data_IF_070627174317
#
_entry.id   IF_070627174317
#
_cell.length_a   1.000
_cell.length_b   1.000
_cell.length_c   1.000
_cell.angle_alpha   90.00
_cell.angle_beta   90.00
_cell.angle_gamma   90.00
#
_symmetry.space_group_name_H-M   'P 1'
#
loop_
_entity.id
_entity.type
_entity.pdbx_description
1 polymer ?
#
# COMPACT_ATOMS: atom_id res chain seq x y z
N UNK A 1 26.53 -4.73 -0.44
CA UNK A 1 26.66 -3.50 -1.29
C UNK A 1 25.70 -2.32 -1.58
N UNK A 2 26.31 -0.94 -0.91
CA UNK A 2 25.46 0.09 -0.89
C UNK A 2 25.00 0.50 -2.28
N UNK A 3 24.43 0.35 -2.59
CA UNK A 3 24.18 0.71 -3.99
C UNK A 3 24.40 2.80 -4.58
N UNK A 4 24.72 2.61 -5.65
CA UNK A 4 25.22 3.97 -6.23
C UNK A 4 24.29 4.79 -6.18
N UNK A 5 24.17 5.70 -5.68
CA UNK A 5 22.80 7.08 -5.59
C UNK A 5 22.71 7.79 -6.86
N UNK A 6 23.98 7.97 -7.70
CA UNK A 6 23.95 8.78 -8.76
C UNK A 6 23.06 8.16 -9.88
N UNK A 7 22.14 7.15 -9.90
CA UNK A 7 21.41 6.67 -10.90
C UNK A 7 19.76 7.08 -10.53
N UNK A 8 19.35 7.81 -9.05
CA UNK A 8 18.08 8.26 -9.20
C UNK A 8 17.71 9.39 -9.54
N UNK A 9 16.97 9.61 -10.10
CA UNK A 9 15.97 10.30 -10.39
C UNK A 9 15.31 11.49 -9.25
N UNK A 10 16.14 12.70 -9.22
CA UNK A 10 16.12 13.26 -8.15
C UNK A 10 13.99 14.02 -8.00
N UNK A 11 13.64 13.77 -9.25
CA UNK A 11 12.15 13.97 -9.50
C UNK A 11 11.31 12.64 -9.19
N UNK A 12 11.55 11.66 -8.75
CA UNK A 12 10.93 10.49 -7.86
C UNK A 12 10.91 10.34 -7.08
N UNK A 13 9.89 11.18 -6.19
CA UNK A 13 10.06 10.78 -4.83
C UNK A 13 10.35 9.69 -4.25
N UNK A 14 11.44 9.27 -2.91
CA UNK A 14 11.68 7.85 -2.60
C UNK A 14 11.72 7.12 -3.28
N UNK A 15 12.77 7.10 -4.53
CA UNK A 15 13.16 6.22 -5.31
C UNK A 15 14.13 5.39 -4.97
N UNK A 16 14.99 5.25 -3.88
CA UNK A 16 15.76 4.54 -3.56
C UNK A 16 14.59 3.74 -2.87
N UNK A 17 13.78 3.61 -1.85
CA UNK A 17 12.31 2.83 -1.27
C UNK A 17 12.23 2.13 -2.21
N UNK A 18 11.35 2.85 -3.45
CA UNK A 18 10.40 2.11 -4.40
C UNK A 18 11.37 1.28 -4.86
N UNK A 19 12.94 1.38 -5.22
CA UNK A 19 13.55 0.63 -5.78
C UNK A 19 14.25 -0.70 -4.97
N UNK A 20 13.77 -0.43 -3.72
CA UNK A 20 13.96 -1.84 -2.88
C UNK A 20 12.91 -2.48 -2.54
N UNK A 21 11.42 -2.05 -2.76
CA UNK A 21 10.36 -2.67 -2.51
C UNK A 21 10.54 -3.46 -3.70
N UNK A 22 10.61 -3.15 -5.19
CA UNK A 22 10.37 -3.26 -6.48
C UNK A 22 11.58 -4.93 -6.18
N UNK A 23 13.11 -4.54 -5.72
CA UNK A 23 13.86 -5.42 -6.06
C UNK A 23 13.19 -6.48 -4.72
N UNK A 24 12.39 -6.40 -3.88
CA UNK A 24 11.87 -7.42 -2.75
C UNK A 24 10.84 -8.15 -3.68
N UNK A 25 10.09 -7.26 -4.07
CA UNK A 25 9.08 -8.16 -5.34
C UNK A 25 9.28 -9.02 -6.30
N UNK A 26 10.27 -8.35 -6.63
CA UNK A 26 11.18 -9.78 -7.73
C UNK A 26 11.93 -10.93 -6.92
N UNK A 27 12.30 -10.77 -6.02
CA UNK A 27 13.11 -11.67 -5.03
C UNK A 27 11.27 -11.85 -4.73
N UNK A 28 10.70 -12.44 -4.23
CA UNK A 28 9.98 -12.95 -4.22
C UNK A 28 9.00 -13.93 -5.38
N UNK A 29 8.47 -12.56 -6.18
CA UNK A 29 8.25 -13.52 -7.50
C UNK A 29 8.72 -14.66 -8.29
N UNK A 30 10.44 -14.14 -8.23
CA UNK A 30 11.35 -15.58 -8.55
C UNK A 30 11.30 -16.67 -7.65
N UNK A 31 10.89 -16.39 -6.56
CA UNK A 31 10.71 -17.74 -5.63
C UNK A 31 9.59 -18.45 -5.52
N UNK A 32 8.51 -17.98 -5.80
CA UNK A 32 7.48 -18.45 -5.59
C UNK A 32 6.09 -18.43 -7.06
N UNK A 33 6.83 -18.30 -7.99
CA UNK A 33 6.04 -18.05 -9.13
C UNK A 33 4.32 -17.36 -9.07
N UNK A 34 3.62 -17.48 -9.73
CA UNK A 34 2.41 -16.88 -10.24
C UNK A 34 1.71 -18.61 -9.45
N UNK A 35 0.68 -17.75 -9.10
CA UNK A 35 -0.57 -19.12 -8.49
C UNK A 35 -1.31 -19.27 -7.08
N UNK A 36 -0.15 -18.42 -6.24
CA UNK A 36 -0.73 -18.23 -5.21
C UNK A 36 -2.18 -17.03 -4.76
N UNK A 37 -2.79 -17.10 -3.65
CA UNK A 37 -3.78 -16.09 -3.49
C UNK A 37 -2.34 -14.79 -3.04
N UNK A 38 -3.64 -13.81 -3.30
CA UNK A 38 -2.73 -12.36 -3.35
C UNK A 38 -2.12 -12.32 -1.33
N UNK A 39 -2.85 -12.62 -0.74
CA UNK A 39 -2.76 -12.51 0.88
C UNK A 39 -1.55 -13.16 1.08
N UNK A 40 -1.14 -14.44 0.62
CA UNK A 40 0.36 -15.01 0.36
C UNK A 40 1.74 -14.08 0.16
N UNK A 41 1.42 -13.31 -1.06
CA UNK A 41 2.18 -12.61 -1.87
C UNK A 41 2.41 -11.21 -0.64
N UNK A 42 1.27 -10.98 -0.35
CA UNK A 42 1.43 -9.96 0.75
C UNK A 42 2.43 -10.30 2.10
N UNK A 43 2.11 -11.63 2.36
CA UNK A 43 3.09 -11.86 3.60
C UNK A 43 4.39 -12.00 3.34
N UNK A 44 4.93 -12.72 2.00
CA UNK A 44 6.22 -13.18 1.66
C UNK A 44 6.93 -11.90 1.12
N UNK A 45 6.19 -10.53 0.57
CA UNK A 45 6.48 -9.18 0.27
C UNK A 45 7.07 -8.34 1.50
N UNK A 46 6.03 -8.44 2.74
CA UNK A 46 6.22 -8.09 4.28
C UNK A 46 7.58 -8.12 4.70
N UNK A 47 8.02 -9.93 4.83
CA UNK A 47 8.98 -10.51 5.26
C UNK A 47 9.90 -10.05 4.34
N UNK A 48 10.14 -10.26 3.25
CA UNK A 48 11.48 -9.85 2.43
C UNK A 48 11.77 -8.15 2.77
N UNK A 49 10.56 -7.21 2.51
CA UNK A 49 10.84 -6.08 3.23
C UNK A 49 11.61 -5.86 4.21
N UNK A 50 10.66 -6.17 5.29
CA UNK A 50 11.32 -6.20 6.58
C UNK A 50 12.92 -6.78 6.58
N UNK A 51 13.60 -7.92 6.13
CA UNK A 51 14.55 -8.67 6.23
C UNK A 51 15.50 -7.80 5.49
N UNK A 52 14.85 -6.45 4.19
CA UNK A 52 15.71 -5.70 3.79
C UNK A 52 16.06 -4.14 4.72
N UNK A 53 15.24 -4.32 5.55
CA UNK A 53 15.34 -3.62 6.81
C UNK A 53 14.76 -2.11 6.53
N UNK A 54 13.61 -2.19 6.01
CA UNK A 54 12.13 -1.54 5.51
C UNK A 54 11.34 -1.34 6.79
N UNK A 55 10.90 -0.43 7.61
CA UNK A 55 9.53 -0.69 7.99
C UNK A 55 8.38 -1.06 7.48
N UNK A 56 7.73 -1.67 7.95
CA UNK A 56 6.47 -1.97 6.65
C UNK A 56 5.51 -2.56 8.09
N UNK A 57 3.96 -1.60 7.75
CA UNK A 57 3.22 -1.53 8.84
C UNK A 57 2.15 -1.97 7.17
N UNK A 58 1.41 -3.26 7.79
CA UNK A 58 0.96 -4.12 7.13
C UNK A 58 -0.83 -3.35 7.37
N UNK A 59 -1.74 -3.68 6.58
CA UNK A 59 -3.09 -3.09 6.56
C UNK A 59 -3.20 -1.88 7.42
N UNK A 60 -2.69 -0.75 7.39
CA UNK A 60 -2.99 0.45 8.07
C UNK A 60 -4.34 1.00 7.47
N UNK A 61 -4.66 0.87 8.85
CA UNK A 61 -6.42 1.80 9.11
C UNK A 61 -6.07 2.86 8.63
N UNK A 62 -7.24 2.94 7.33
CA UNK A 62 -7.80 4.37 7.02
C UNK A 62 -9.51 4.25 7.40
N UNK A 63 -9.71 5.36 7.96
CA UNK A 63 -11.16 5.57 8.21
C UNK A 63 -12.13 6.02 7.30
N UNK A 64 -13.39 5.69 6.61
CA UNK A 64 -14.14 6.11 5.73
C UNK A 64 -15.43 6.84 6.40
N UNK A 65 -15.68 7.78 5.73
CA UNK A 65 -17.20 8.44 6.30
C UNK A 65 -17.70 9.18 4.68
N UNK A 66 -18.74 9.57 5.06
CA UNK A 66 -20.05 9.94 4.16
C UNK A 66 -20.33 11.04 4.74
N UNK A 67 -19.44 12.90 4.93
CA UNK A 67 -19.70 13.80 5.54
C UNK A 67 -19.40 13.66 7.21
N UNK A 68 -20.43 13.90 8.10
CA UNK A 68 -19.97 12.91 9.56
C UNK A 68 -20.56 11.93 9.69
N UNK A 69 -20.55 10.89 8.68
CA UNK A 69 -21.55 9.47 9.25
C UNK A 69 -20.17 8.66 8.63
N UNK A 70 -19.52 7.71 9.69
CA UNK A 70 -18.61 6.48 9.49
C UNK A 70 -19.21 5.59 8.65
N UNK A 71 -18.65 5.39 7.77
CA UNK A 71 -19.30 4.24 6.58
C UNK A 71 -18.50 3.14 6.60
N UNK A 72 -17.40 3.09 7.38
CA UNK A 72 -16.78 1.77 7.21
C UNK A 72 -14.64 2.22 7.24
N UNK A 73 -13.98 1.32 6.94
CA UNK A 73 -12.84 1.25 6.85
C UNK A 73 -12.03 0.66 5.82
N UNK A 74 -10.98 0.89 5.27
CA UNK A 74 -10.42 0.65 3.95
C UNK A 74 -9.01 0.53 4.62
N UNK A 75 -8.11 -0.07 4.10
CA UNK A 75 -6.22 -0.73 4.38
C UNK A 75 -5.97 -0.82 2.81
N UNK A 76 -4.67 0.27 2.92
CA UNK A 76 -4.01 -0.69 1.89
C UNK A 76 -2.95 -1.49 2.63
N UNK A 77 -2.74 -2.52 1.27
CA UNK A 77 -1.68 -3.86 1.96
C UNK A 77 -0.53 -3.58 2.71
N UNK A 78 0.29 -2.44 2.30
CA UNK A 78 1.74 -1.79 3.13
C UNK A 78 1.54 -0.61 2.80
N UNK A 79 1.77 0.05 4.22
CA UNK A 79 2.68 1.53 3.87
C UNK A 79 4.34 1.07 4.75
N UNK A 80 4.68 1.50 3.97
CA UNK A 80 6.26 1.31 3.61
C UNK A 80 7.40 2.85 4.12
N UNK A 81 7.70 2.94 5.03
CA UNK A 81 8.52 3.95 6.03
C UNK A 81 7.43 5.24 5.97
N UNK A 82 6.43 4.94 6.45
CA UNK A 82 5.34 5.53 6.70
C UNK A 82 5.48 6.43 4.93
N UNK A 83 5.87 6.75 3.82
CA UNK A 83 6.13 7.07 2.34
C UNK A 83 5.55 6.60 1.51
N UNK A 84 5.79 5.00 1.64
CA UNK A 84 5.10 4.61 0.34
C UNK A 84 3.94 3.72 0.51
N UNK A 85 2.73 3.81 -0.56
CA UNK A 85 2.32 2.96 -0.14
C UNK A 85 2.11 2.07 -1.10
N UNK A 86 2.17 0.65 -1.00
CA UNK A 86 2.16 -0.71 -1.87
C UNK A 86 1.54 -1.22 -1.72
N UNK A 87 0.69 -1.52 -3.06
CA UNK A 87 -0.89 -2.43 -3.31
C UNK A 87 -0.56 -3.44 -3.92
N UNK A 88 -1.12 -4.52 -3.76
CA UNK A 88 -0.21 -6.12 -4.21
C UNK A 88 -2.06 -6.67 -5.14
N UNK A 89 -1.39 -7.38 -5.84
CA UNK A 89 -2.56 -7.92 -6.95
C UNK A 89 -1.85 -9.17 -7.53
N UNK A 90 -2.63 -10.58 -7.59
CA UNK A 90 -2.37 -11.77 -8.18
C UNK A 90 -3.57 -12.23 -9.05
N UNK A 91 -3.80 -11.21 -10.29
CA UNK A 91 -4.29 -11.38 -11.21
C UNK A 91 -3.57 -12.20 -12.69
N UNK A 92 -3.97 -12.98 -12.88
CA UNK A 92 -3.74 -13.46 -14.35
C UNK A 92 -3.28 -12.40 -15.37
N UNK A 93 -4.27 -11.47 -15.60
CA UNK A 93 -4.29 -10.30 -16.53
C UNK A 93 -3.43 -9.11 -16.14
N UNK A 94 -3.18 -7.78 -16.95
CA UNK A 94 -2.47 -7.17 -16.51
C UNK A 94 -3.27 -6.12 -15.64
N UNK A 95 -2.65 -5.19 -14.88
CA UNK A 95 -3.10 -3.65 -14.43
C UNK A 95 -3.99 -2.97 -15.44
N UNK A 96 -5.19 -2.79 -14.16
CA UNK A 96 -5.91 -1.77 -15.07
C UNK A 96 -6.09 -0.58 -14.33
N UNK A 97 -7.20 0.99 -15.29
CA UNK A 97 -7.23 1.80 -14.05
C UNK A 97 -7.90 1.82 -13.24
N UNK A 98 -8.47 0.54 -12.61
CA UNK A 98 -9.52 0.21 -11.10
C UNK A 98 -8.66 0.65 -10.63
N UNK A 99 -7.42 -0.48 -10.92
CA UNK A 99 -6.60 -0.87 -9.27
C UNK A 99 -5.66 0.26 -9.34
N UNK A 100 -5.15 1.00 -10.31
CA UNK A 100 -4.68 2.77 -10.24
C UNK A 100 -5.78 3.33 -9.50
N UNK A 101 -6.83 4.04 -9.99
CA UNK A 101 -8.06 4.81 -9.27
C UNK A 101 -7.52 4.25 -7.69
N UNK A 102 -7.74 3.15 -7.33
CA UNK A 102 -7.98 2.82 -5.81
C UNK A 102 -6.70 3.39 -5.03
N UNK A 103 -5.22 2.57 -5.65
CA UNK A 103 -3.78 3.16 -5.50
C UNK A 103 -4.28 4.61 -5.42
N UNK A 104 -4.45 5.67 -5.94
CA UNK A 104 -4.40 7.18 -6.20
C UNK A 104 -5.11 7.43 -4.68
N UNK A 105 -6.37 6.74 -4.72
CA UNK A 105 -6.99 6.94 -3.57
C UNK A 105 -6.66 6.81 -1.98
N UNK A 106 -5.76 5.64 -1.81
CA UNK A 106 -4.71 5.31 -0.55
C UNK A 106 -3.61 6.78 -0.61
N UNK A 107 -3.36 7.26 -1.76
CA UNK A 107 -2.04 8.41 -1.46
C UNK A 107 -2.53 9.73 -1.34
N UNK A 108 -3.83 9.89 -1.62
CA UNK A 108 -4.57 10.96 -1.20
C UNK A 108 -4.95 11.15 0.02
N UNK A 109 -5.25 9.44 0.81
CA UNK A 109 -5.95 9.28 2.15
C UNK A 109 -4.63 10.02 2.86
N UNK A 110 -3.44 9.23 2.84
CA UNK A 110 -2.27 9.02 3.94
C UNK A 110 -1.15 10.30 3.38
N UNK A 111 -1.88 11.04 2.48
CA UNK A 111 -0.77 12.18 1.96
C UNK A 111 0.62 11.89 1.77
N UNK A 112 0.63 10.06 0.71
CA UNK A 112 1.45 9.69 0.47
C UNK A 112 2.01 10.19 -1.14
N UNK A 113 3.66 10.31 -1.15
CA UNK A 113 4.08 11.31 -1.86
C UNK A 113 3.64 10.55 -3.73
N UNK A 114 3.86 8.75 -3.22
CA UNK A 114 4.11 8.00 -4.07
C UNK A 114 4.10 6.19 -3.86
N UNK A 115 3.09 5.77 -4.42
CA UNK A 115 2.61 4.17 -4.57
C UNK A 115 3.01 3.35 -5.57
N UNK A 116 3.47 2.13 -5.14
CA UNK A 116 3.76 0.92 -6.23
C UNK A 116 2.20 0.10 -6.21
N UNK A 117 1.79 -0.32 -7.37
CA UNK A 117 0.95 -1.25 -7.61
C UNK A 117 1.48 -2.50 -8.33
N UNK A 118 1.81 -3.56 -7.58
CA UNK A 118 2.24 -4.56 -7.86
C UNK A 118 1.54 -6.02 -8.28
N UNK A 119 1.78 -6.60 -8.97
CA UNK A 119 0.89 -7.66 -9.62
C UNK A 119 1.81 -8.98 -9.35
N UNK A 120 1.63 -10.22 -8.39
CA UNK A 120 2.26 -11.28 -8.89
C UNK A 120 1.34 -12.64 -9.97
N UNK A 121 0.56 -11.87 -10.25
CA UNK A 121 -0.61 -13.15 -10.66
C UNK A 121 0.23 -13.45 -12.31
N UNK A 122 1.03 -12.57 -12.60
CA UNK A 122 1.13 -12.61 -14.02
C UNK A 122 2.96 -13.75 -14.30
N UNK A 123 3.18 -14.35 -15.79
CA UNK A 123 4.63 -14.82 -15.83
C UNK A 123 5.74 -14.15 -15.73
N UNK A 124 5.26 -12.74 -15.65
CA UNK A 124 6.75 -11.89 -15.27
C UNK A 124 6.25 -10.71 -13.66
N UNK A 125 6.84 -10.79 -13.08
CA UNK A 125 6.05 -9.59 -12.45
C UNK A 125 5.78 -8.52 -13.03
N UNK A 126 4.40 -7.93 -12.70
CA UNK A 126 3.66 -6.66 -13.37
C UNK A 126 4.11 -5.38 -12.17
N UNK A 127 4.17 -4.33 -12.70
CA UNK A 127 4.50 -3.29 -11.62
C UNK A 127 4.50 -1.51 -12.09
N UNK A 128 3.56 -0.88 -11.17
CA UNK A 128 3.39 0.52 -11.68
C UNK A 128 3.98 1.26 -10.86
N UNK A 129 4.79 2.55 -10.71
CA UNK A 129 4.75 3.60 -9.73
C UNK A 129 3.94 4.80 -9.92
N UNK A 130 2.45 4.74 -9.04
CA UNK A 130 1.68 5.59 -8.86
C UNK A 130 2.67 7.02 -8.61
N UNK A 131 2.52 7.91 -9.06
CA UNK A 131 2.41 9.54 -8.83
C UNK A 131 1.00 9.99 -8.16
N UNK A 132 0.82 11.03 -7.67
CA UNK A 132 -0.55 11.57 -7.20
C UNK A 132 -0.95 12.58 -8.46
N UNK A 133 -1.85 12.74 -8.88
CA UNK A 133 -1.83 13.39 -10.38
C UNK A 133 -1.76 14.68 -9.69
N UNK A 134 -1.82 16.05 -10.86
CA UNK A 134 -1.45 17.18 -10.67
C UNK A 134 -2.29 17.96 -9.66
N UNK A 135 -4.12 17.68 -9.70
CA UNK A 135 -4.61 17.93 -9.18
C UNK A 135 -5.24 17.51 -7.93
N UNK A 136 -3.82 16.83 -7.45
CA UNK A 136 -4.52 16.00 -6.06
C UNK A 136 -5.34 17.02 -4.75
N UNK A 137 -4.90 18.46 -5.20
CA UNK A 137 -5.55 19.36 -4.06
C UNK A 137 -7.19 18.95 -4.06
N UNK A 138 -7.64 19.05 -5.40
CA UNK A 138 -8.98 18.83 -5.69
C UNK A 138 -9.46 17.72 -4.94
N UNK A 139 -8.37 16.48 -5.68
CA UNK A 139 -8.84 15.26 -5.30
C UNK A 139 -9.11 14.89 -3.72
N UNK A 140 -7.91 15.56 -3.19
CA UNK A 140 -8.23 15.77 -1.32
C UNK A 140 -9.27 16.69 -0.72
N UNK A 141 -9.52 17.42 -1.19
CA UNK A 141 -10.91 18.07 -0.91
C UNK A 141 -12.37 17.12 -1.19
N UNK A 142 -12.26 16.13 -2.33
CA UNK A 142 -13.39 15.28 -2.51
C UNK A 142 -12.79 14.03 -1.34
N UNK A 143 -11.71 13.73 -1.37
CA UNK A 143 -11.63 12.30 0.10
C UNK A 143 -11.36 13.07 1.27
N UNK A 144 -10.92 13.80 1.55
CA UNK A 144 -11.16 14.39 2.90
C UNK A 144 -12.41 14.79 3.33
N UNK A 145 -13.32 14.97 2.49
CA UNK A 145 -14.99 14.48 2.89
C UNK A 145 -15.15 13.24 3.16
N UNK A 146 -14.52 12.41 3.01
CA UNK A 146 -14.98 10.87 3.24
C UNK A 146 -13.21 10.52 4.23
N UNK A 147 -12.72 11.06 4.77
CA UNK A 147 -11.76 10.79 5.62
C UNK A 147 -11.79 11.71 6.73
N UNK A 148 -12.66 11.86 7.12
CA UNK A 148 -12.74 13.02 8.48
C UNK A 148 -13.22 12.36 9.06
N UNK A 149 -12.51 13.22 10.26
CA UNK A 149 -12.89 13.14 11.76
C UNK A 149 -13.76 13.97 12.52
N UNK A 150 -14.78 13.39 13.27
CA UNK A 150 -16.02 14.68 13.86
C UNK A 150 -14.41 15.11 14.96
N UNK A 151 -14.99 16.57 15.01
CA UNK A 151 -13.91 16.67 16.36
C UNK A 151 -14.45 16.52 17.68
N UNK A 152 -13.33 15.69 18.60
CA UNK A 152 -13.57 15.32 19.89
C UNK A 152 -14.30 13.51 20.33
N UNK A 153 -14.07 12.74 19.08
CA UNK A 153 -14.48 11.67 18.82
C UNK A 153 -13.19 10.80 18.81
N UNK A 154 -12.80 9.72 20.07
CA UNK A 154 -11.77 9.18 20.45
C UNK A 154 -11.39 8.43 18.80
N UNK A 155 -10.16 7.82 18.76
CA UNK A 155 -10.29 6.84 17.42
C UNK A 155 -11.29 5.66 17.67
N UNK A 156 -11.99 4.96 16.86
CA UNK A 156 -12.46 4.10 16.99
C UNK A 156 -11.40 3.12 17.51
N UNK A 157 -11.56 2.13 18.72
CA UNK A 157 -10.65 1.30 19.63
C UNK A 157 -10.67 0.06 18.73
N UNK A 158 -8.91 -0.03 18.00
CA UNK A 158 -8.95 -1.83 17.69
C UNK A 158 -9.91 -2.32 17.99
N UNK A 159 -10.66 -3.39 17.89
CA UNK A 159 -11.50 -4.49 18.17
C UNK A 159 -10.11 -5.08 18.26
N UNK A 160 -10.24 -5.17 19.21
CA UNK A 160 -8.56 -6.30 20.63
C UNK A 160 -9.17 -7.66 19.88
N UNK A 161 -9.02 -8.08 18.79
CA UNK A 161 -8.57 -9.46 18.40
C UNK A 161 -9.55 -10.23 19.47
N UNK A 162 -11.13 -10.69 19.24
CA UNK A 162 -11.62 -11.50 20.56
C UNK A 162 -10.47 -13.06 19.85
N UNK A 163 -9.33 -13.22 20.69
CA UNK A 163 -8.21 -14.21 21.16
C UNK A 163 -8.66 -13.82 22.46
N UNK A 164 -9.75 -14.73 22.96
CA UNK A 164 -9.51 -15.12 24.37
C UNK A 164 -10.94 -15.97 24.66
N UNK A 165 -10.80 -17.34 24.73
CA UNK A 165 -11.70 -18.11 25.50
C UNK A 165 -13.12 -18.57 25.03
N UNK A 166 -12.62 -20.04 24.52
CA UNK A 166 -13.73 -21.27 25.20
C UNK A 166 -12.57 -22.07 25.57
N UNK A 167 -12.05 -21.94 26.90
CA UNK A 167 -11.65 -22.96 27.34
C UNK A 167 -12.27 -24.63 27.19
N UNK A 168 -11.63 -25.68 27.22
CA UNK A 168 -11.70 -27.03 27.79
C UNK A 168 -10.55 -28.15 27.03
#
# INVERSE_FOLDING_TARGET
MPRDKSKLNPEIPYQDITYRIIGCAMRVHNRLGPGLREKMYQRALTAEMRTDGLEVDEEYRVDVYDGEVWIGVTWPDHLVDKKVVVEIEAFPHFLTKQEVAQTIGFLAALDAPVGLLINFGRKRLDYQRILPPEDLQDWKKNIRRFLWRPPGQAPPQRARDETKSTDA
#
